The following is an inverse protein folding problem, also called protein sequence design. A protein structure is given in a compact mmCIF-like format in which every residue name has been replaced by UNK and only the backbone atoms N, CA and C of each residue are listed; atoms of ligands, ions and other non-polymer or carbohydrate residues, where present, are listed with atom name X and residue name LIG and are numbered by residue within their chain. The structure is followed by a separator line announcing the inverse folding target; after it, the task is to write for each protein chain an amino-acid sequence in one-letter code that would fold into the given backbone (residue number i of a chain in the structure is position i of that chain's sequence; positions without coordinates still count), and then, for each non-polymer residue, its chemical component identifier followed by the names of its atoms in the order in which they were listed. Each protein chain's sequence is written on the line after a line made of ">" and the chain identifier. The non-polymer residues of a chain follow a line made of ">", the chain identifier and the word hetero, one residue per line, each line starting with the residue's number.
data_IF_141297244257
#
_entry.id   IF_141297244257
#
_cell.length_a   1.000
_cell.length_b   1.000
_cell.length_c   1.000
_cell.angle_alpha   90.00
_cell.angle_beta   90.00
_cell.angle_gamma   90.00
#
_symmetry.space_group_name_H-M   'P 1'
#
loop_
_entity.id
_entity.type
_entity.pdbx_description
1 polymer ?
#
# COMPACT_ATOMS: atom_id res chain seq x y z
N UNK A 1 -21.89 52.87 16.77
CA UNK A 1 -20.72 52.34 17.59
C UNK A 1 -21.01 50.86 17.55
N UNK A 2 -20.61 49.94 16.95
CA UNK A 2 -20.71 48.81 16.58
C UNK A 2 -20.03 47.56 15.89
N UNK A 3 -18.84 48.14 15.34
CA UNK A 3 -18.34 47.05 14.96
C UNK A 3 -16.34 46.78 16.03
N UNK A 4 -16.93 45.64 16.57
CA UNK A 4 -15.42 45.23 17.24
C UNK A 4 -15.39 43.79 17.54
N UNK A 5 -15.91 42.92 17.31
CA UNK A 5 -16.23 41.60 18.08
C UNK A 5 -16.20 40.52 16.89
N UNK A 6 -15.93 40.24 15.87
CA UNK A 6 -15.51 39.54 14.70
C UNK A 6 -13.89 39.24 14.40
N UNK A 7 -13.39 39.58 14.87
CA UNK A 7 -11.90 39.23 14.50
C UNK A 7 -10.84 37.88 15.38
N UNK A 8 -11.54 37.91 16.99
CA UNK A 8 -11.01 37.27 17.35
C UNK A 8 -10.83 35.31 17.52
N UNK A 9 -11.60 34.69 16.70
CA UNK A 9 -12.50 33.43 15.75
C UNK A 9 -11.30 32.93 15.24
N UNK A 10 -10.82 33.40 14.11
CA UNK A 10 -10.70 32.62 13.04
C UNK A 10 -9.18 32.56 13.30
N UNK A 11 -8.36 33.20 14.35
CA UNK A 11 -6.89 32.95 14.81
C UNK A 11 -6.82 31.95 15.46
N UNK A 12 -7.55 31.53 16.15
CA UNK A 12 -7.66 29.50 16.73
C UNK A 12 -7.57 28.70 16.28
N UNK A 13 -7.85 29.12 14.48
CA UNK A 13 -7.86 27.73 13.65
C UNK A 13 -7.10 27.60 13.20
N UNK A 14 -6.09 28.65 12.68
CA UNK A 14 -5.07 28.38 12.47
C UNK A 14 -3.85 27.48 12.73
N UNK A 15 -3.73 27.60 14.08
CA UNK A 15 -2.65 27.05 15.03
C UNK A 15 -3.10 25.11 14.86
N UNK A 16 -4.00 24.81 14.57
CA UNK A 16 -4.51 23.41 14.70
C UNK A 16 -4.10 22.69 13.78
N UNK A 17 -3.60 23.18 12.58
CA UNK A 17 -3.33 22.33 11.22
C UNK A 17 -1.57 22.37 11.30
N UNK A 18 -0.73 22.85 12.51
CA UNK A 18 0.39 22.64 13.11
C UNK A 18 0.63 21.59 13.72
N UNK A 19 0.30 20.57 13.70
CA UNK A 19 0.26 19.31 14.52
C UNK A 19 0.47 18.02 13.88
N UNK A 20 1.37 17.75 12.75
CA UNK A 20 1.52 16.17 12.28
C UNK A 20 2.63 16.22 12.28
N UNK A 21 3.41 15.96 14.05
CA UNK A 21 4.52 15.78 14.36
C UNK A 21 5.04 14.70 13.56
N UNK A 22 6.61 14.95 13.47
CA UNK A 22 7.43 14.01 12.29
C UNK A 22 6.98 12.29 12.83
N UNK A 23 6.78 12.07 11.79
CA UNK A 23 6.91 10.24 11.96
C UNK A 23 8.06 10.16 10.61
N UNK A 24 9.35 9.35 11.30
CA UNK A 24 10.62 9.61 10.59
C UNK A 24 10.14 8.84 8.67
N UNK A 25 10.90 9.70 7.52
CA UNK A 25 10.98 9.18 6.56
C UNK A 25 10.61 7.60 6.16
N UNK A 26 11.21 6.84 6.90
CA UNK A 26 10.96 5.47 6.45
C UNK A 26 10.20 4.68 6.92
N UNK A 27 9.26 5.15 8.00
CA UNK A 27 8.23 4.29 8.33
C UNK A 27 6.66 4.65 6.95
N UNK A 28 6.88 5.81 6.65
CA UNK A 28 5.49 5.79 5.70
C UNK A 28 5.95 5.16 4.46
N UNK A 29 7.57 4.65 4.09
CA UNK A 29 7.56 4.27 2.54
C UNK A 29 7.47 2.63 2.91
N UNK A 30 7.47 2.38 3.97
CA UNK A 30 6.91 0.81 4.50
C UNK A 30 5.51 0.79 3.98
N UNK A 31 4.72 1.49 4.99
CA UNK A 31 3.43 1.34 4.70
C UNK A 31 2.81 1.57 3.33
N UNK A 32 3.22 2.43 2.51
CA UNK A 32 3.34 2.40 0.83
C UNK A 32 3.18 1.47 0.25
N UNK A 33 4.59 0.71 0.33
CA UNK A 33 5.11 -0.54 0.13
C UNK A 33 4.47 -1.84 0.15
N UNK A 34 3.46 -1.61 1.64
CA UNK A 34 2.80 -2.77 1.80
C UNK A 34 1.30 -2.54 1.42
N UNK A 35 1.19 -1.37 1.09
CA UNK A 35 -0.55 -0.85 0.54
C UNK A 35 -0.55 -1.30 -1.07
N UNK A 36 0.79 -1.51 -1.38
CA UNK A 36 0.92 -1.75 -2.87
C UNK A 36 1.05 -3.31 -3.09
N UNK A 37 1.51 -4.25 -2.16
CA UNK A 37 1.70 -5.08 -2.01
C UNK A 37 0.05 -6.32 -1.80
N UNK A 38 -0.67 -5.59 -0.84
CA UNK A 38 -2.16 -5.74 -0.81
C UNK A 38 -2.99 -5.68 -1.48
N UNK A 39 -2.58 -4.88 -2.83
CA UNK A 39 -3.02 -4.75 -4.20
C UNK A 39 -2.92 -5.75 -5.27
N UNK A 40 -1.52 -6.06 -5.39
CA UNK A 40 -0.96 -7.13 -6.15
C UNK A 40 -1.28 -8.41 -6.07
N UNK A 41 -1.52 -8.68 -4.41
CA UNK A 41 -1.22 -10.19 -3.74
C UNK A 41 -2.80 -10.35 -3.91
N UNK A 42 -3.38 -11.47 -4.93
CA UNK A 42 -5.20 -12.42 -4.85
C UNK A 42 -5.31 -12.58 -3.37
N UNK A 43 -6.32 -11.74 -3.29
CA UNK A 43 -7.26 -11.67 -1.92
C UNK A 43 -6.41 -10.57 -1.10
N UNK A 44 -5.02 -9.97 -1.11
CA UNK A 44 -4.41 -9.01 -0.28
C UNK A 44 -4.81 -8.56 0.22
N UNK A 45 -5.97 -7.63 -0.65
CA UNK A 45 -7.19 -6.26 0.53
C UNK A 45 -7.38 -6.68 1.56
N UNK A 46 -7.73 -8.10 1.83
CA UNK A 46 -8.22 -8.68 3.18
C UNK A 46 -7.37 -9.15 4.23
N UNK A 47 -6.08 -9.18 3.85
CA UNK A 47 -5.25 -9.41 4.86
C UNK A 47 -4.72 -8.06 5.40
N UNK A 48 -4.37 -8.10 7.24
CA UNK A 48 -4.31 -7.28 8.02
C UNK A 48 -3.00 -7.19 8.72
N UNK A 49 -3.31 -8.47 8.72
CA UNK A 49 -1.94 -8.78 9.12
C UNK A 49 -0.73 -9.03 8.16
N UNK A 50 0.61 -8.38 8.77
CA UNK A 50 1.85 -8.72 7.95
C UNK A 50 2.27 -9.77 7.49
N UNK A 51 2.39 -10.50 8.53
CA UNK A 51 3.09 -12.12 8.11
C UNK A 51 2.32 -12.57 7.16
N UNK A 52 0.79 -12.79 7.79
CA UNK A 52 0.16 -13.48 6.81
C UNK A 52 0.04 -12.72 4.58
N UNK A 53 0.35 -11.84 5.15
CA UNK A 53 0.32 -10.82 3.59
C UNK A 53 1.71 -11.73 3.28
N UNK A 54 2.41 -11.34 3.56
CA UNK A 54 4.25 -12.18 3.48
C UNK A 54 4.16 -13.38 3.10
N UNK A 55 3.49 -14.28 3.70
CA UNK A 55 3.54 -15.45 3.39
C UNK A 55 2.35 -15.95 2.42
N UNK A 56 1.70 -15.49 2.13
CA UNK A 56 0.58 -15.29 0.90
C UNK A 56 1.24 -14.96 -0.14
N UNK A 57 1.95 -13.98 -0.15
CA UNK A 57 3.19 -13.13 -1.31
C UNK A 57 4.09 -14.44 -2.03
N UNK A 58 4.62 -15.17 -0.82
CA UNK A 58 5.47 -16.00 -1.08
C UNK A 58 4.55 -16.92 -2.05
N UNK A 59 3.77 -17.58 -1.41
CA UNK A 59 2.75 -18.78 -2.23
C UNK A 59 2.52 -18.28 -3.69
N UNK A 60 2.35 -17.04 -3.83
CA UNK A 60 1.56 -16.33 -4.96
C UNK A 60 3.38 -16.31 -6.21
N UNK A 61 3.82 -16.05 -5.46
CA UNK A 61 5.27 -16.01 -6.25
C UNK A 61 5.49 -17.42 -7.03
N UNK A 62 5.85 -18.51 -5.94
CA UNK A 62 5.80 -19.67 -6.32
C UNK A 62 4.54 -20.42 -7.22
N UNK A 63 3.82 -19.75 -7.28
CA UNK A 63 2.63 -19.91 -8.21
C UNK A 63 2.42 -19.65 -9.94
N UNK A 64 2.83 -18.17 -9.61
CA UNK A 64 3.26 -17.15 -10.82
C UNK A 64 4.84 -18.05 -11.56
N UNK A 65 5.79 -18.45 -10.54
CA UNK A 65 6.85 -19.23 -11.52
C UNK A 65 6.51 -20.34 -12.22
N UNK A 66 5.64 -21.49 -11.91
CA UNK A 66 4.71 -22.17 -11.55
C UNK A 66 4.44 -22.52 -13.12
N UNK A 67 3.50 -21.17 -12.98
CA UNK A 67 2.46 -21.07 -14.38
C UNK A 67 3.14 -20.19 -15.53
N UNK A 68 4.22 -19.67 -15.47
CA UNK A 68 5.33 -19.44 -16.33
C UNK A 68 6.02 -20.45 -17.15
N UNK A 69 6.94 -21.28 -16.15
CA UNK A 69 7.32 -22.83 -16.29
C UNK A 69 6.65 -23.77 -17.21
N UNK A 70 5.30 -24.25 -16.86
CA UNK A 70 4.35 -25.09 -17.49
C UNK A 70 3.92 -24.14 -18.86
N UNK A 71 3.64 -22.76 -18.84
CA UNK A 71 3.55 -22.12 -20.02
C UNK A 71 4.32 -22.23 -21.79
N UNK A 72 5.41 -22.24 -20.79
CA UNK A 72 7.31 -22.43 -21.42
C UNK A 72 7.37 -23.70 -22.12
N UNK A 73 6.92 -24.69 -21.34
CA UNK A 73 7.10 -26.22 -21.29
C UNK A 73 6.19 -26.37 -22.51
N UNK A 74 4.56 -25.97 -22.55
CA UNK A 74 3.82 -26.06 -23.80
C UNK A 74 4.00 -25.44 -24.98
N UNK A 75 4.38 -23.88 -25.01
CA UNK A 75 5.30 -23.49 -25.68
C UNK A 75 6.23 -23.79 -26.72
N UNK A 76 7.26 -24.43 -25.81
CA UNK A 76 8.38 -25.57 -26.43
C UNK A 76 7.76 -26.92 -27.55
N UNK A 77 6.99 -27.45 -26.82
CA UNK A 77 5.92 -28.34 -27.22
C UNK A 77 5.75 -28.10 -28.82
N UNK A 78 4.75 -27.06 -29.04
CA UNK A 78 3.92 -26.64 -29.75
C UNK A 78 5.05 -25.76 -30.97
N UNK A 79 6.20 -25.38 -30.40
CA UNK A 79 6.98 -24.89 -31.39
C UNK A 79 8.39 -25.60 -31.76
N UNK A 80 8.15 -26.88 -31.45
CA UNK A 80 9.69 -27.69 -31.97
C UNK A 80 8.84 -28.41 -32.97
N UNK A 81 7.14 -28.68 -33.06
CA UNK A 81 6.18 -29.26 -34.10
C UNK A 81 6.05 -28.02 -34.81
#
# INVERSE_FOLDING_TARGET
>A
MEESRSSHRKERNRMQTKKKTGRGSGSGSIQIKMRKLRVLIPGGRRLNQPDLLLSKTADYIMHLELRIRFLKALSNMYSLS
#
